data_IF_154854083024
#
_entry.id   IF_154854083024
#
_cell.length_a   1.000
_cell.length_b   1.000
_cell.length_c   1.000
_cell.angle_alpha   90.00
_cell.angle_beta   90.00
_cell.angle_gamma   90.00
#
_symmetry.space_group_name_H-M   'P 1'
#
loop_
_entity.id
_entity.type
_entity.pdbx_description
1 polymer ?
#
# COMPACT_ATOMS: atom_id res chain seq x y z
N UNK A 1 -38.60 -92.79 13.24
CA UNK A 1 -38.63 -92.31 11.51
C UNK A 1 -39.45 -91.01 12.16
N UNK A 2 -38.26 -89.72 12.42
CA UNK A 2 -38.10 -89.37 11.52
C UNK A 2 -38.72 -88.70 10.47
N UNK A 3 -39.61 -87.35 11.05
CA UNK A 3 -40.19 -86.29 10.26
C UNK A 3 -39.77 -85.14 10.05
N UNK A 4 -38.74 -85.09 9.48
CA UNK A 4 -37.61 -83.96 9.82
C UNK A 4 -38.57 -83.09 8.39
N UNK A 5 -38.81 -82.16 8.91
CA UNK A 5 -38.85 -80.62 8.72
C UNK A 5 -39.02 -79.90 7.38
N UNK A 6 -39.67 -80.24 6.46
CA UNK A 6 -40.01 -79.46 5.02
C UNK A 6 -39.92 -78.27 5.33
N UNK A 7 -38.97 -77.41 5.32
CA UNK A 7 -39.18 -75.28 5.55
C UNK A 7 -39.36 -74.97 3.94
N UNK A 8 -40.65 -75.38 3.58
CA UNK A 8 -41.22 -74.49 2.73
C UNK A 8 -40.54 -73.30 1.55
N UNK A 9 -40.17 -73.50 0.57
CA UNK A 9 -39.65 -72.63 -0.18
C UNK A 9 -40.08 -70.89 -0.31
N UNK A 10 -41.12 -70.69 0.01
CA UNK A 10 -41.94 -69.44 0.35
C UNK A 10 -41.53 -69.22 1.61
N UNK A 11 -41.24 -69.28 2.95
CA UNK A 11 -40.52 -69.27 4.03
C UNK A 11 -38.57 -68.85 3.79
N UNK A 12 -38.13 -69.69 2.85
CA UNK A 12 -36.83 -69.47 2.69
C UNK A 12 -36.49 -67.87 1.31
N UNK A 13 -37.41 -67.77 0.90
CA UNK A 13 -37.58 -66.61 -0.01
C UNK A 13 -37.66 -65.29 0.71
N UNK A 14 -39.08 -65.65 2.04
CA UNK A 14 -38.99 -64.16 2.68
C UNK A 14 -37.99 -64.06 3.74
N UNK A 15 -37.31 -64.84 4.14
CA UNK A 15 -36.37 -64.31 5.12
C UNK A 15 -35.08 -64.60 4.02
N UNK A 16 -34.58 -64.30 2.65
CA UNK A 16 -33.84 -63.89 2.11
C UNK A 16 -33.96 -62.98 1.81
N UNK A 17 -35.29 -61.91 1.46
CA UNK A 17 -35.67 -60.52 1.25
C UNK A 17 -35.79 -59.88 2.15
N UNK A 18 -36.11 -60.35 3.42
CA UNK A 18 -35.60 -59.97 4.45
C UNK A 18 -34.41 -59.66 4.95
N UNK A 19 -33.50 -60.61 4.65
CA UNK A 19 -32.13 -60.46 4.93
C UNK A 19 -31.14 -59.65 3.84
N UNK A 20 -31.55 -59.20 2.44
CA UNK A 20 -31.19 -58.69 1.83
C UNK A 20 -31.49 -57.05 1.73
N UNK A 21 -32.71 -56.97 2.48
CA UNK A 21 -33.30 -55.66 2.93
C UNK A 21 -32.63 -54.97 3.81
N UNK A 22 -32.57 -55.66 4.93
CA UNK A 22 -31.31 -55.64 6.34
C UNK A 22 -29.74 -55.51 6.30
N UNK A 23 -29.47 -56.15 4.64
CA UNK A 23 -28.17 -56.18 4.66
C UNK A 23 -28.39 -54.56 3.94
N UNK A 24 -29.02 -54.29 2.97
CA UNK A 24 -28.74 -53.00 2.08
C UNK A 24 -28.88 -51.35 3.26
N UNK A 25 -30.03 -51.68 3.95
CA UNK A 25 -30.11 -50.78 5.12
C UNK A 25 -29.36 -51.11 6.03
N UNK A 26 -27.79 -52.07 6.15
CA UNK A 26 -26.84 -51.62 7.01
C UNK A 26 -26.02 -50.87 6.31
N UNK A 27 -25.71 -51.35 4.93
CA UNK A 27 -25.10 -50.67 3.97
C UNK A 27 -25.06 -49.30 3.59
N UNK A 28 -26.40 -48.78 3.71
CA UNK A 28 -26.65 -47.20 3.79
C UNK A 28 -26.24 -46.44 5.05
N UNK A 29 -26.76 -47.28 6.31
CA UNK A 29 -26.12 -46.89 7.56
C UNK A 29 -24.67 -46.66 7.66
N UNK A 30 -23.83 -47.58 7.34
CA UNK A 30 -22.48 -47.55 7.21
C UNK A 30 -21.79 -46.91 5.97
N UNK A 31 -22.73 -46.31 5.13
CA UNK A 31 -22.20 -45.42 3.79
C UNK A 31 -22.60 -43.91 4.42
N UNK A 32 -23.73 -44.06 5.51
CA UNK A 32 -23.95 -42.61 6.45
C UNK A 32 -23.25 -42.21 7.38
N UNK A 33 -22.63 -43.38 7.93
CA UNK A 33 -21.30 -43.04 8.87
C UNK A 33 -20.28 -42.15 8.11
N UNK A 34 -19.87 -43.31 6.77
CA UNK A 34 -18.67 -43.30 6.68
C UNK A 34 -18.36 -41.55 5.93
N UNK A 35 -19.74 -40.71 5.07
CA UNK A 35 -19.71 -39.70 5.02
C UNK A 35 -19.68 -38.77 5.92
N UNK A 36 -20.42 -38.83 7.13
CA UNK A 36 -19.94 -38.08 8.31
C UNK A 36 -18.87 -38.13 9.06
N UNK A 37 -17.98 -39.13 9.29
CA UNK A 37 -16.59 -38.60 9.02
C UNK A 37 -16.12 -38.37 8.71
N UNK A 38 -16.33 -38.58 7.08
CA UNK A 38 -15.29 -37.84 6.09
C UNK A 38 -15.47 -36.12 6.32
N UNK A 39 -16.52 -35.89 6.35
CA UNK A 39 -17.05 -34.02 6.71
C UNK A 39 -16.32 -34.30 8.18
N UNK A 40 -16.56 -34.89 8.81
CA UNK A 40 -15.86 -34.10 10.55
C UNK A 40 -14.13 -34.28 10.45
N UNK A 41 -13.74 -35.16 9.02
CA UNK A 41 -12.25 -35.02 8.87
C UNK A 41 -11.69 -34.26 8.40
N UNK A 42 -12.51 -33.43 7.43
CA UNK A 42 -12.58 -31.91 6.57
C UNK A 42 -12.78 -30.95 7.26
N UNK A 43 -13.53 -31.07 8.42
CA UNK A 43 -13.86 -29.47 9.18
C UNK A 43 -12.37 -29.75 9.88
N UNK A 44 -11.89 -30.88 10.49
CA UNK A 44 -10.59 -30.79 11.36
C UNK A 44 -9.61 -30.41 10.68
N UNK A 45 -9.26 -30.51 9.32
CA UNK A 45 -8.52 -30.57 8.38
C UNK A 45 -8.47 -29.04 7.83
N UNK A 46 -9.60 -28.44 7.45
CA UNK A 46 -9.86 -26.45 7.29
C UNK A 46 -9.39 -26.28 8.84
N UNK A 47 -9.73 -26.52 10.19
CA UNK A 47 -9.52 -25.80 10.86
C UNK A 47 -7.80 -25.95 11.44
N UNK A 48 -7.24 -27.05 11.57
CA UNK A 48 -6.18 -27.26 11.46
C UNK A 48 -5.76 -25.79 10.86
N UNK A 49 -5.87 -25.71 9.72
CA UNK A 49 -4.95 -25.24 7.94
C UNK A 49 -5.03 -23.23 8.97
N UNK A 50 -6.43 -22.88 9.12
CA UNK A 50 -6.89 -21.47 9.95
C UNK A 50 -6.22 -21.32 11.08
N UNK A 51 -6.31 -22.66 11.98
CA UNK A 51 -5.41 -22.01 12.92
C UNK A 51 -3.33 -22.34 12.91
N UNK A 52 -3.72 -22.54 11.92
CA UNK A 52 -2.05 -22.54 11.10
C UNK A 52 -1.90 -21.29 10.82
N UNK A 53 -2.41 -20.69 9.88
CA UNK A 53 -2.54 -19.00 9.67
C UNK A 53 -2.71 -18.24 10.45
N UNK A 54 -3.14 -18.39 11.29
CA UNK A 54 -3.59 -17.59 12.92
C UNK A 54 -2.30 -17.63 13.36
N UNK A 55 -1.67 -18.58 13.73
CA UNK A 55 -0.24 -18.71 14.13
C UNK A 55 0.87 -18.36 13.65
N UNK A 56 0.84 -18.04 12.25
CA UNK A 56 1.95 -17.65 11.14
C UNK A 56 1.39 -15.76 11.59
N UNK A 57 0.13 -15.69 11.77
CA UNK A 57 -0.02 -14.48 12.02
C UNK A 57 0.54 -13.76 13.32
N UNK A 58 0.16 -14.42 14.45
CA UNK A 58 0.57 -14.18 15.92
C UNK A 58 1.64 -14.41 16.05
N UNK A 59 2.47 -15.36 15.25
CA UNK A 59 4.39 -15.04 15.47
C UNK A 59 4.91 -13.96 14.86
N UNK A 60 4.42 -13.71 13.29
CA UNK A 60 4.79 -11.88 12.39
C UNK A 60 4.51 -11.45 13.71
N UNK A 61 3.11 -10.84 14.37
CA UNK A 61 2.90 -9.88 15.40
C UNK A 61 3.56 -10.04 16.42
N UNK A 62 3.75 -11.15 16.94
CA UNK A 62 5.09 -11.05 18.43
C UNK A 62 6.09 -10.79 18.09
N UNK A 63 6.56 -10.71 16.40
CA UNK A 63 8.45 -10.73 16.00
C UNK A 63 8.04 -8.66 15.46
N UNK A 64 6.36 -8.35 15.52
CA UNK A 64 6.50 -6.76 15.59
C UNK A 64 6.84 -6.30 16.96
N UNK A 65 5.88 -6.86 17.88
CA UNK A 65 6.14 -6.25 19.29
C UNK A 65 6.99 -6.84 20.41
N UNK A 66 8.10 -7.25 19.53
CA UNK A 66 9.42 -7.91 20.72
C UNK A 66 10.38 -6.78 19.93
N UNK A 67 9.75 -5.86 19.51
CA UNK A 67 11.06 -4.40 19.30
C UNK A 67 10.44 -3.36 20.39
N UNK A 68 9.42 -3.82 21.15
CA UNK A 68 9.29 -2.87 22.24
C UNK A 68 9.31 -3.30 23.73
N UNK A 69 9.79 -4.32 23.92
CA UNK A 69 10.44 -4.93 25.26
C UNK A 69 11.43 -5.52 25.27
N UNK A 70 12.75 -5.03 25.33
CA UNK A 70 14.18 -5.87 25.41
C UNK A 70 14.33 -5.04 26.77
N UNK A 71 13.47 -5.79 28.11
CA UNK A 71 14.26 -5.21 28.95
C UNK A 71 14.02 -5.79 30.33
N UNK A 72 14.79 -6.90 30.48
CA UNK A 72 15.05 -7.35 31.99
C UNK A 72 16.51 -7.88 31.50
N UNK A 73 17.56 -6.96 32.42
CA UNK A 73 18.17 -7.77 33.14
C UNK A 73 20.23 -7.16 32.47
N UNK A 74 20.04 -6.01 31.29
CA UNK A 74 21.44 -5.33 30.81
C UNK A 74 21.17 -4.08 31.22
N UNK A 75 21.97 -3.01 31.95
CA UNK A 75 22.02 -1.36 31.27
C UNK A 75 21.84 -1.22 30.09
N UNK A 76 20.95 -1.19 29.34
CA UNK A 76 20.34 -0.64 28.55
C UNK A 76 20.63 1.20 28.10
N UNK A 77 21.59 1.17 28.03
CA UNK A 77 21.70 2.90 27.54
C UNK A 77 21.00 2.84 26.51
N UNK A 78 19.95 2.59 25.52
CA UNK A 78 19.40 3.17 24.86
C UNK A 78 20.83 4.02 23.88
N UNK A 79 21.47 3.86 22.46
CA UNK A 79 22.00 4.63 21.73
C UNK A 79 21.45 5.56 21.28
N UNK A 80 21.29 6.93 21.87
CA UNK A 80 20.71 7.85 21.28
C UNK A 80 20.77 7.87 19.90
N UNK A 81 19.98 8.38 18.86
CA UNK A 81 19.93 8.40 17.61
C UNK A 81 21.09 9.36 17.18
N UNK A 82 22.13 9.38 16.23
CA UNK A 82 23.12 9.95 15.62
C UNK A 82 22.97 10.81 14.80
N UNK A 83 21.57 10.93 14.68
CA UNK A 83 21.14 12.33 13.26
C UNK A 83 19.95 11.90 13.90
N UNK A 84 19.32 13.25 13.76
CA UNK A 84 17.64 14.32 13.48
C UNK A 84 17.81 14.40 12.07
N UNK A 85 16.30 14.32 11.56
CA UNK A 85 15.44 14.29 10.51
C UNK A 85 15.06 15.86 10.37
N UNK A 86 14.65 16.51 9.36
CA UNK A 86 14.44 18.07 9.30
C UNK A 86 13.66 18.09 7.87
N UNK A 87 12.46 19.38 7.87
CA UNK A 87 12.39 19.43 6.73
C UNK A 87 12.67 20.84 6.58
N UNK A 88 12.62 21.07 4.88
CA UNK A 88 12.84 22.78 4.48
C UNK A 88 11.00 23.18 4.21
N UNK A 89 10.69 24.31 4.29
CA UNK A 89 9.59 24.55 3.65
C UNK A 89 8.73 25.56 4.93
N UNK A 90 7.18 25.90 4.36
CA UNK A 90 6.75 26.93 5.88
C UNK A 90 5.90 25.60 6.12
N UNK A 91 5.10 26.08 7.17
CA UNK A 91 4.25 25.34 8.22
C UNK A 91 3.29 24.76 6.96
N UNK A 92 2.93 23.39 6.99
CA UNK A 92 1.78 23.01 5.80
C UNK A 92 0.40 23.52 6.54
N UNK A 93 -0.10 23.75 5.52
CA UNK A 93 -1.73 23.90 5.29
C UNK A 93 -2.37 23.23 6.66
N UNK A 94 -1.75 22.18 6.69
CA UNK A 94 -2.10 21.14 7.01
C UNK A 94 -1.95 20.43 8.51
N UNK A 95 -0.99 21.60 9.08
CA UNK A 95 0.03 21.37 10.35
C UNK A 95 -0.75 21.02 11.65
N UNK A 96 -1.91 21.36 11.75
CA UNK A 96 -2.84 20.93 12.96
C UNK A 96 -3.25 19.46 13.11
N UNK A 97 -3.59 19.11 11.55
CA UNK A 97 -3.67 17.28 11.36
C UNK A 97 -2.23 16.79 11.25
N UNK A 98 -1.26 17.18 10.94
CA UNK A 98 -0.10 16.13 11.58
C UNK A 98 0.49 16.43 12.76
N UNK A 99 0.10 17.50 13.42
CA UNK A 99 0.12 17.42 15.17
C UNK A 99 -0.67 16.90 15.95
N UNK A 100 -1.74 16.47 15.71
CA UNK A 100 -2.69 15.41 16.55
C UNK A 100 -2.34 14.22 15.86
N UNK A 101 -1.64 13.50 14.54
CA UNK A 101 -1.07 12.75 14.44
C UNK A 101 0.12 12.49 15.32
N UNK A 102 0.54 13.16 16.28
CA UNK A 102 1.77 13.18 16.84
C UNK A 102 2.61 13.55 16.08
N UNK A 103 2.62 14.04 14.87
CA UNK A 103 3.91 14.58 14.14
C UNK A 103 4.08 16.18 14.76
N UNK A 104 5.65 16.10 14.85
CA UNK A 104 5.92 17.92 15.15
C UNK A 104 6.71 18.32 14.01
N UNK A 105 5.93 19.47 13.88
CA UNK A 105 6.61 19.95 12.09
C UNK A 105 8.14 20.39 12.67
N UNK A 106 8.88 19.97 11.93
CA UNK A 106 10.70 20.30 12.06
C UNK A 106 10.61 21.93 12.10
N UNK A 107 11.41 22.56 12.98
CA UNK A 107 11.70 23.93 13.00
C UNK A 107 12.19 24.05 11.36
N UNK A 108 11.82 24.99 10.96
CA UNK A 108 12.25 25.67 9.76
C UNK A 108 14.07 25.72 9.72
N UNK A 109 14.35 25.69 9.00
CA UNK A 109 15.98 26.10 9.25
C UNK A 109 16.19 27.31 9.14
N UNK A 110 16.12 28.13 10.04
CA UNK A 110 16.50 29.41 9.99
C UNK A 110 18.03 29.89 10.91
N UNK A 111 17.79 29.29 12.32
CA UNK A 111 18.93 29.05 13.61
C UNK A 111 18.78 27.74 13.91
N UNK A 112 19.69 27.51 14.98
CA UNK A 112 19.26 26.17 15.19
C UNK A 112 18.81 25.59 16.51
N UNK A 113 18.29 24.49 16.29
CA UNK A 113 17.96 23.53 17.90
C UNK A 113 16.18 23.43 17.45
N UNK A 114 15.96 22.29 17.34
CA UNK A 114 15.13 21.71 18.71
C UNK A 114 14.36 20.12 18.50
N UNK A 115 14.65 19.56 19.35
CA UNK A 115 14.29 17.90 20.14
C UNK A 115 12.84 17.53 18.94
N UNK A 116 13.34 16.56 18.17
CA UNK A 116 12.45 14.88 18.90
C UNK A 116 13.38 14.05 18.57
N UNK A 117 12.77 12.71 19.44
CA UNK A 117 13.48 11.33 18.79
C UNK A 117 12.81 10.30 17.91
N UNK A 118 12.21 11.24 16.58
CA UNK A 118 11.75 10.71 15.50
C UNK A 118 12.52 10.47 14.68
N UNK A 119 12.42 8.97 14.18
CA UNK A 119 13.15 8.28 12.50
C UNK A 119 12.80 8.53 11.49
N UNK A 120 11.03 9.67 11.56
CA UNK A 120 10.52 9.32 10.29
C UNK A 120 10.12 11.09 10.49
N UNK A 121 9.70 11.39 9.12
CA UNK A 121 9.15 12.59 8.82
C UNK A 121 7.88 12.43 7.94
N UNK A 122 6.59 13.13 8.09
CA UNK A 122 5.83 13.13 6.96
C UNK A 122 5.44 14.33 6.64
N UNK A 123 5.08 14.24 5.57
CA UNK A 123 4.07 15.54 4.64
C UNK A 123 3.17 14.96 4.34
N UNK A 124 1.94 15.69 4.49
CA UNK A 124 0.77 15.50 3.99
C UNK A 124 0.66 16.39 2.25
N UNK A 125 0.64 15.91 1.01
CA UNK A 125 0.58 16.15 -0.22
C UNK A 125 -0.90 17.23 -0.43
N UNK A 126 -0.26 18.03 -0.42
CA UNK A 126 -1.04 19.58 -1.31
C UNK A 126 -0.72 20.04 -2.68
N UNK A 127 -1.29 20.09 -3.63
CA UNK A 127 -1.21 20.59 -4.78
C UNK A 127 -0.19 22.40 -4.49
N UNK A 128 0.13 22.82 -5.75
CA UNK A 128 1.18 24.08 -5.40
C UNK A 128 0.45 25.13 -5.19
N UNK A 129 0.88 25.95 -4.50
CA UNK A 129 -0.09 27.34 -4.19
C UNK A 129 -0.72 28.07 -5.12
N UNK A 130 0.30 27.94 -6.15
CA UNK A 130 -1.18 28.55 -7.41
C UNK A 130 -1.92 27.69 -7.81
N UNK A 131 -2.31 26.61 -7.02
CA UNK A 131 -3.82 26.06 -7.25
C UNK A 131 -4.55 25.62 -6.03
N UNK A 132 -4.89 26.72 -5.33
CA UNK A 132 -5.38 27.01 -4.12
C UNK A 132 -6.84 26.29 -4.13
N UNK A 133 -7.38 26.25 -4.91
CA UNK A 133 -9.03 25.55 -4.80
C UNK A 133 -9.34 23.88 -5.68
N UNK A 134 -8.39 23.17 -5.91
CA UNK A 134 -8.22 22.06 -6.47
C UNK A 134 -7.43 20.74 -6.31
N UNK A 135 -7.22 20.63 -4.99
CA UNK A 135 -6.00 19.56 -5.06
C UNK A 135 -5.27 18.68 -5.32
N UNK A 136 -4.82 17.69 -5.25
CA UNK A 136 -3.65 16.88 -5.93
C UNK A 136 -4.80 15.92 -6.86
N UNK A 137 -4.31 16.06 -8.41
CA UNK A 137 -5.01 15.80 -9.52
C UNK A 137 -3.92 15.58 -10.48
N UNK A 138 -3.74 14.55 -11.27
CA UNK A 138 -3.24 14.26 -12.39
C UNK A 138 -2.62 15.45 -13.45
N UNK A 139 -1.12 15.40 -13.58
CA UNK A 139 -0.67 16.68 -13.93
C UNK A 139 -0.16 17.76 -12.99
N UNK A 140 -0.82 17.27 -11.44
CA UNK A 140 0.30 17.90 -10.82
C UNK A 140 1.89 17.42 -10.11
N UNK A 141 3.01 18.56 -9.75
CA UNK A 141 4.06 17.49 -9.14
C UNK A 141 4.49 18.58 -8.48
N UNK A 142 5.73 18.36 -7.53
CA UNK A 142 6.25 19.27 -6.26
C UNK A 142 7.30 18.68 -5.94
N UNK A 143 8.13 19.67 -4.75
CA UNK A 143 9.10 19.19 -4.27
C UNK A 143 9.19 19.15 -2.76
N UNK A 144 9.54 18.09 -2.31
CA UNK A 144 9.58 17.93 -1.11
C UNK A 144 11.29 18.02 -0.55
N UNK A 145 12.15 18.49 0.53
CA UNK A 145 13.26 18.38 0.74
C UNK A 145 13.56 18.06 2.40
N UNK A 146 13.90 16.69 2.59
CA UNK A 146 14.02 16.19 3.60
C UNK A 146 16.18 16.49 3.96
N UNK A 147 16.11 16.65 5.41
CA UNK A 147 17.72 16.98 5.86
C UNK A 147 17.74 16.21 6.79
N UNK A 148 18.84 14.97 6.85
CA UNK A 148 19.28 14.40 7.84
C UNK A 148 20.60 15.36 8.10
N UNK A 149 20.54 15.80 9.46
CA UNK A 149 21.22 16.42 10.74
C UNK A 149 21.99 15.75 11.74
N UNK A 150 23.71 15.22 11.50
CA UNK A 150 24.21 14.35 12.49
C UNK A 150 24.30 14.96 13.99
N UNK A 151 23.83 14.03 14.67
CA UNK A 151 24.25 14.71 15.87
C UNK A 151 25.04 15.52 16.60
N UNK A 152 26.15 14.68 16.48
CA UNK A 152 27.90 14.48 16.83
C UNK A 152 28.29 15.11 14.97
N UNK A 153 28.68 16.25 15.11
CA UNK A 153 29.42 16.98 14.14
C UNK A 153 30.90 16.27 13.81
N UNK A 154 31.32 15.08 13.65
CA UNK A 154 32.53 14.54 13.64
C UNK A 154 32.86 14.32 12.53
N UNK A 155 34.15 15.41 11.80
CA UNK A 155 34.29 15.42 10.53
C UNK A 155 35.50 14.31 10.03
N UNK A 156 35.64 13.32 11.13
CA UNK A 156 36.59 12.09 11.20
C UNK A 156 35.37 10.56 10.63
N UNK A 157 33.85 11.15 10.86
CA UNK A 157 32.87 9.78 10.81
C UNK A 157 32.16 10.03 9.31
N UNK A 158 32.15 8.71 8.98
CA UNK A 158 30.49 8.92 7.88
C UNK A 158 29.22 8.36 8.86
N UNK A 159 28.46 8.89 8.08
CA UNK A 159 27.18 8.23 8.64
C UNK A 159 26.28 7.66 7.32
N UNK A 160 25.85 6.26 7.41
CA UNK A 160 25.46 5.70 7.00
C UNK A 160 24.09 5.43 7.42
N UNK A 161 22.83 5.58 6.49
CA UNK A 161 21.65 5.81 6.70
C UNK A 161 20.69 4.63 6.01
N UNK A 162 19.77 3.82 6.14
CA UNK A 162 19.21 3.47 5.30
C UNK A 162 17.94 3.97 5.40
N UNK A 163 16.95 4.92 4.37
CA UNK A 163 16.29 5.20 4.25
C UNK A 163 15.12 4.93 3.10
N UNK A 164 13.66 4.51 3.41
CA UNK A 164 12.76 4.65 2.48
C UNK A 164 11.32 5.95 2.53
N UNK A 165 10.63 5.70 1.29
CA UNK A 165 10.12 6.44 1.24
C UNK A 165 8.19 5.61 1.59
N UNK A 166 7.26 5.75 2.44
CA UNK A 166 6.34 4.87 2.27
C UNK A 166 5.01 5.98 1.73
N UNK A 167 3.70 5.59 1.54
CA UNK A 167 2.68 6.44 0.91
C UNK A 167 1.52 5.43 1.76
N UNK A 168 0.89 6.34 2.56
CA UNK A 168 -0.32 6.39 3.20
C UNK A 168 -1.39 6.98 2.90
N UNK A 169 -2.91 6.46 2.57
CA UNK A 169 -3.41 7.02 2.12
C UNK A 169 -4.98 7.48 3.02
N UNK A 170 -5.24 8.04 2.98
CA UNK A 170 -6.40 8.67 4.08
C UNK A 170 -8.05 9.07 3.28
N UNK A 171 -9.12 8.42 3.66
CA UNK A 171 -10.37 9.02 3.31
C UNK A 171 -11.28 9.92 4.46
N UNK A 172 -11.94 10.60 4.02
CA UNK A 172 -13.04 11.22 5.03
C UNK A 172 -13.76 10.33 5.66
N UNK A 173 -14.11 10.84 7.11
CA UNK A 173 -15.68 9.81 7.66
C UNK A 173 -16.56 10.44 7.07
N UNK A 174 -18.08 8.95 7.05
CA UNK A 174 -18.61 9.50 6.42
C UNK A 174 -19.85 11.17 6.86
N UNK A 175 -19.40 11.51 7.81
CA UNK A 175 -20.01 12.32 8.55
C UNK A 175 -19.63 13.77 7.92
N UNK A 176 -18.16 13.74 7.83
CA UNK A 176 -17.20 14.94 7.20
C UNK A 176 -17.42 14.79 5.75
N UNK A 177 -17.76 14.17 4.88
CA UNK A 177 -17.92 13.63 3.64
C UNK A 177 -19.55 14.18 3.48
N UNK A 178 -20.73 13.97 4.34
CA UNK A 178 -21.80 14.60 4.05
C UNK A 178 -21.75 16.00 4.95
N UNK A 179 -21.22 16.31 5.24
CA UNK A 179 -21.02 17.88 6.02
C UNK A 179 -20.60 18.85 4.79
N UNK A 180 -19.52 18.41 4.09
CA UNK A 180 -18.76 19.07 2.48
C UNK A 180 -19.94 19.43 1.70
N UNK A 181 -20.61 17.95 1.56
CA UNK A 181 -21.49 18.02 0.28
C UNK A 181 -22.43 18.92 0.98
N UNK A 182 -23.32 19.29 1.87
CA UNK A 182 -23.89 19.76 2.24
C UNK A 182 -23.44 21.89 2.25
N UNK A 183 -22.12 21.48 2.32
CA UNK A 183 -21.94 23.29 2.29
C UNK A 183 -21.91 23.25 0.81
N UNK A 184 -20.93 22.50 0.41
CA UNK A 184 -20.77 22.87 -1.55
C UNK A 184 -22.46 22.76 -2.19
N UNK A 185 -23.45 22.18 -1.66
CA UNK A 185 -24.92 22.34 -2.48
C UNK A 185 -25.43 23.93 -1.97
N UNK A 186 -24.94 24.25 -0.90
CA UNK A 186 -25.54 25.39 -0.23
C UNK A 186 -24.62 26.77 -1.33
N UNK A 187 -23.02 26.78 -1.58
CA UNK A 187 -22.26 27.45 -1.80
C UNK A 187 -23.36 26.99 -3.46
N UNK A 188 -23.29 26.49 -4.18
CA UNK A 188 -23.92 26.07 -5.45
C UNK A 188 -25.37 26.72 -5.91
N UNK A 189 -25.88 26.93 -4.88
CA UNK A 189 -26.92 27.76 -4.74
C UNK A 189 -27.05 28.92 -4.34
N UNK A 190 -26.40 29.53 -4.50
CA UNK A 190 -25.65 31.33 -3.55
C UNK A 190 -26.37 31.35 -2.39
N UNK A 191 -26.69 30.05 -1.68
CA UNK A 191 -27.16 30.05 0.27
C UNK A 191 -25.49 31.01 0.77
N UNK A 192 -25.21 31.46 1.73
CA UNK A 192 -24.43 31.75 2.80
C UNK A 192 -24.02 29.68 2.83
N UNK A 193 -22.58 29.64 3.07
CA UNK A 193 -22.32 28.31 3.64
C UNK A 193 -20.73 28.70 4.19
N UNK A 194 -20.23 27.50 5.05
CA UNK A 194 -18.70 27.79 5.83
C UNK A 194 -18.13 26.40 5.48
N UNK A 195 -17.31 26.23 4.66
CA UNK A 195 -16.10 24.70 4.91
C UNK A 195 -16.32 24.40 6.03
N UNK A 196 -16.38 22.93 6.34
CA UNK A 196 -15.89 22.61 7.80
C UNK A 196 -14.39 22.33 7.54
N UNK A 197 -13.62 23.21 8.74
CA UNK A 197 -12.45 22.10 9.14
C UNK A 197 -12.30 21.07 9.12
N UNK A 198 -11.55 20.23 8.52
CA UNK A 198 -10.95 18.80 8.72
C UNK A 198 -9.90 18.67 9.41
N UNK A 199 -10.25 17.62 10.71
CA UNK A 199 -9.60 17.24 11.72
C UNK A 199 -8.55 16.04 11.59
N UNK A 200 -8.03 15.93 12.03
CA UNK A 200 -7.49 14.32 12.47
C UNK A 200 -8.81 12.97 12.47
N UNK A 201 -9.30 13.35 13.35
CA UNK A 201 -10.64 12.61 14.16
C UNK A 201 -11.80 12.30 13.14
N UNK A 202 -11.77 12.95 11.55
CA UNK A 202 -12.23 12.85 10.80
C UNK A 202 -11.41 12.18 9.37
N UNK A 203 -10.34 11.65 9.57
CA UNK A 203 -9.50 10.99 8.65
C UNK A 203 -9.55 9.42 9.27
N UNK A 204 -10.11 8.49 8.30
CA UNK A 204 -9.89 7.83 8.27
C UNK A 204 -8.60 6.87 7.55
N UNK A 205 -7.71 5.98 8.35
CA UNK A 205 -6.39 5.46 7.41
C UNK A 205 -6.87 4.47 6.65
N UNK A 206 -6.57 4.25 5.41
CA UNK A 206 -6.79 3.30 4.87
C UNK A 206 -5.84 2.18 4.87
N UNK A 207 -5.99 0.83 4.87
CA UNK A 207 -4.91 -0.11 5.04
C UNK A 207 -5.07 -1.19 4.25
N UNK A 208 -4.12 -1.45 4.02
CA UNK A 208 -3.44 -2.63 3.18
C UNK A 208 -4.34 -3.73 3.39
N UNK A 209 -4.54 -3.93 3.97
CA UNK A 209 -5.59 -5.35 4.52
C UNK A 209 -7.23 -4.94 4.51
N UNK A 210 -7.64 -4.01 3.41
CA UNK A 210 -8.98 -3.70 3.99
C UNK A 210 -9.74 -4.57 3.49
N UNK A 211 -11.25 -4.87 3.61
CA UNK A 211 -12.08 -6.15 2.70
C UNK A 211 -12.24 -5.60 1.51
N UNK A 212 -12.46 -4.13 1.99
CA UNK A 212 -13.13 -3.04 0.46
C UNK A 212 -12.43 -2.77 -0.89
N UNK A 213 -12.41 -3.85 -1.68
CA UNK A 213 -11.78 -3.67 -2.69
C UNK A 213 -11.43 -2.54 -3.74
N UNK A 214 -12.06 -1.51 -3.50
CA UNK A 214 -12.25 -0.32 -3.99
C UNK A 214 -11.00 0.61 -3.34
N UNK A 215 -10.80 0.40 -2.05
CA UNK A 215 -9.53 0.89 -1.64
C UNK A 215 -8.11 0.42 -1.48
N UNK A 216 -8.91 -1.26 -1.16
CA UNK A 216 -7.39 -1.53 -1.82
C UNK A 216 -6.76 -1.43 -3.00
N UNK A 217 -7.47 -0.92 -4.06
CA UNK A 217 -7.17 -0.81 -5.46
C UNK A 217 -6.66 0.51 -5.21
N UNK A 218 -7.10 1.11 -5.15
CA UNK A 218 -6.70 3.16 -4.73
C UNK A 218 -5.58 3.04 -4.14
N UNK A 219 -5.16 2.49 -2.94
CA UNK A 219 -3.98 2.38 -2.34
C UNK A 219 -2.82 1.57 -3.04
N UNK A 220 -3.02 1.07 -3.91
CA UNK A 220 -2.16 0.16 -5.05
C UNK A 220 -1.89 1.39 -5.99
N UNK A 221 -2.83 1.92 -6.82
CA UNK A 221 -2.80 2.60 -7.91
C UNK A 221 -1.88 4.42 -7.45
N UNK A 222 -1.88 4.59 -6.11
CA UNK A 222 -0.86 5.66 -5.84
C UNK A 222 0.44 5.38 -5.89
N UNK A 223 0.70 3.80 -5.55
CA UNK A 223 2.12 3.66 -6.03
C UNK A 223 2.55 3.39 -6.89
N UNK A 224 1.99 3.47 -7.96
CA UNK A 224 2.24 3.71 -9.48
C UNK A 224 2.03 5.09 -10.55
N UNK A 225 1.14 5.95 -9.48
CA UNK A 225 0.55 7.13 -10.34
C UNK A 225 1.59 8.06 -9.44
N UNK A 226 1.71 8.30 -7.89
CA UNK A 226 2.54 9.35 -7.99
C UNK A 226 3.94 8.95 -7.64
N UNK A 227 5.02 9.31 -8.73
CA UNK A 227 5.98 9.38 -8.81
C UNK A 227 7.14 9.88 -7.77
N UNK A 228 7.80 9.90 -7.70
CA UNK A 228 9.32 10.15 -6.96
C UNK A 228 10.17 10.27 -7.81
N UNK A 229 11.34 10.78 -7.60
CA UNK A 229 12.47 11.13 -8.47
C UNK A 229 13.32 11.97 -7.50
N UNK A 230 14.71 11.62 -7.42
CA UNK A 230 15.73 11.75 -6.37
C UNK A 230 16.50 12.92 -6.90
N UNK A 231 15.94 13.57 -7.56
CA UNK A 231 16.53 14.94 -8.07
C UNK A 231 15.19 15.65 -8.29
N UNK A 232 15.37 17.54 -8.05
CA UNK A 232 14.74 18.71 -8.04
C UNK A 232 14.28 18.64 -9.28
N UNK A 233 14.89 18.08 -10.11
CA UNK A 233 14.70 17.71 -11.98
C UNK A 233 14.00 16.68 -12.48
N UNK A 234 13.48 16.86 -13.68
CA UNK A 234 12.90 15.71 -14.61
C UNK A 234 14.21 14.89 -15.01
N UNK A 235 15.13 14.91 -14.13
CA UNK A 235 16.08 14.29 -14.72
C UNK A 235 17.02 13.22 -13.76
N UNK A 236 16.34 12.90 -12.35
CA UNK A 236 16.58 11.80 -11.44
C UNK A 236 16.24 10.36 -11.84
N UNK A 237 17.30 9.54 -11.28
CA UNK A 237 16.09 8.25 -10.72
C UNK A 237 14.75 8.41 -10.73
N UNK A 238 13.90 7.81 -11.35
CA UNK A 238 12.64 7.12 -10.71
C UNK A 238 12.86 6.31 -9.47
N UNK A 239 12.38 7.00 -8.55
CA UNK A 239 11.93 6.08 -6.75
C UNK A 239 10.96 5.31 -7.18
N UNK A 240 11.03 3.69 -6.88
CA UNK A 240 9.28 2.42 -6.86
C UNK A 240 9.84 2.53 -5.47
N UNK A 241 9.80 3.15 -4.25
CA UNK A 241 9.36 2.39 -2.39
C UNK A 241 10.93 1.66 -2.10
N UNK A 242 11.91 1.60 -2.80
CA UNK A 242 13.07 0.33 -2.62
C UNK A 242 13.80 1.01 -1.05
N UNK A 243 14.39 0.41 -0.39
CA UNK A 243 15.12 1.03 0.93
C UNK A 243 16.51 1.69 -0.18
N UNK A 244 17.17 2.34 0.21
CA UNK A 244 18.27 3.48 -0.32
C UNK A 244 18.88 3.53 0.74
N UNK A 245 21.02 3.41 0.58
CA UNK A 245 21.30 3.45 1.40
C UNK A 245 22.07 5.03 1.03
N UNK A 246 22.45 5.90 2.13
CA UNK A 246 23.62 7.21 1.52
C UNK A 246 24.07 7.02 2.76
N UNK A 247 25.06 7.53 1.97
CA UNK A 247 26.80 7.43 3.40
C UNK A 247 27.16 9.12 2.91
N UNK A 248 27.34 9.91 4.18
CA UNK A 248 27.93 11.05 4.46
C UNK A 248 28.72 11.05 5.41
N UNK A 249 29.28 12.77 5.49
CA UNK A 249 30.54 12.69 6.75
C UNK A 249 29.58 13.51 7.57
N UNK A 250 29.82 12.96 9.04
CA UNK A 250 28.92 13.22 9.71
C UNK A 250 29.02 14.98 9.98
N UNK A 251 29.99 15.49 9.58
CA UNK A 251 30.18 16.88 9.77
C UNK A 251 29.09 18.28 9.18
N UNK A 252 28.61 17.23 8.30
CA UNK A 252 27.66 18.08 7.09
C UNK A 252 26.11 17.34 6.98
N UNK A 253 25.16 18.81 6.92
CA UNK A 253 23.80 18.12 7.41
C UNK A 253 23.59 17.01 5.69
N UNK A 254 23.07 16.11 5.76
CA UNK A 254 22.51 15.29 4.13
C UNK A 254 21.06 16.02 3.58
N UNK A 255 20.64 17.10 2.23
CA UNK A 255 19.49 16.45 1.70
C UNK A 255 19.08 15.44 0.87
N UNK A 256 18.03 15.33 0.96
CA UNK A 256 17.50 13.84 0.50
C UNK A 256 16.34 15.22 -0.50
N UNK A 257 16.74 15.60 -1.07
CA UNK A 257 15.30 15.95 -2.22
C UNK A 257 14.97 14.91 -3.28
N UNK A 258 13.16 15.05 -3.04
CA UNK A 258 12.55 14.37 -3.43
C UNK A 258 11.43 15.33 -4.51
N UNK A 259 11.31 14.89 -5.50
CA UNK A 259 10.36 15.74 -6.41
C UNK A 259 9.39 14.65 -7.01
N UNK A 260 8.22 14.66 -6.93
CA UNK A 260 6.85 13.99 -6.99
C UNK A 260 6.40 14.65 -8.49
N UNK A 261 5.54 13.78 -8.92
CA UNK A 261 4.84 13.83 -9.93
C UNK A 261 3.64 12.96 -9.86
N UNK A 262 2.42 13.52 -10.14
CA UNK A 262 1.33 12.76 -10.85
C UNK A 262 1.24 12.76 -12.46
N UNK A 263 1.71 11.84 -13.05
CA UNK A 263 1.77 12.11 -14.69
C UNK A 263 0.14 12.42 -15.04
N UNK A 264 0.15 13.07 -15.59
CA UNK A 264 -1.49 13.78 -16.30
C UNK A 264 -2.12 12.50 -17.39
N UNK A 265 -1.22 11.70 -18.19
CA UNK A 265 -1.51 10.83 -18.79
C UNK A 265 -0.45 9.47 -18.88
N UNK A 266 -0.87 8.40 -19.08
CA UNK A 266 -0.03 7.57 -19.29
C UNK A 266 0.88 7.83 -20.71
N UNK A 267 0.80 8.57 -21.66
CA UNK A 267 1.46 9.07 -22.51
C UNK A 267 2.79 9.88 -21.71
N UNK A 268 2.79 10.54 -20.93
CA UNK A 268 3.71 11.34 -20.13
C UNK A 268 5.02 10.22 -19.79
N UNK A 269 4.44 8.97 -19.40
CA UNK A 269 5.49 7.93 -19.19
C UNK A 269 5.73 7.57 -20.31
N UNK A 270 5.28 7.17 -21.13
CA UNK A 270 5.79 5.95 -22.20
C UNK A 270 5.89 6.18 -23.69
N UNK A 271 5.12 7.71 -23.95
CA UNK A 271 5.52 7.77 -25.16
C UNK A 271 6.60 8.80 -25.54
N UNK A 272 7.13 8.59 -26.83
CA UNK A 272 8.21 9.05 -27.15
C UNK A 272 7.66 10.83 -28.15
N UNK A 273 8.07 12.09 -28.25
CA UNK A 273 7.78 12.74 -29.19
C UNK A 273 8.14 13.96 -28.58
N UNK A 274 8.06 15.46 -29.59
CA UNK A 274 8.55 16.68 -29.13
C UNK A 274 7.61 17.21 -28.57
N UNK A 275 6.32 17.08 -28.71
CA UNK A 275 4.57 17.66 -28.62
C UNK A 275 4.55 17.08 -26.90
N UNK A 276 5.13 16.28 -26.39
CA UNK A 276 4.83 15.03 -24.87
C UNK A 276 5.69 15.94 -23.61
N UNK A 277 4.82 16.24 -22.92
CA UNK A 277 6.12 16.58 -21.77
C UNK A 277 5.87 15.21 -20.93
N UNK A 278 7.38 14.42 -21.25
CA UNK A 278 7.47 13.74 -20.50
C UNK A 278 8.13 13.81 -19.20
N UNK A 279 7.55 13.05 -17.74
CA UNK A 279 7.98 12.85 -16.79
C UNK A 279 9.51 12.70 -16.74
N UNK A 280 10.20 11.65 -17.36
CA UNK A 280 11.55 11.16 -17.35
C UNK A 280 12.17 10.86 -19.03
N UNK A 281 13.51 10.81 -19.30
CA UNK A 281 13.84 10.41 -20.64
C UNK A 281 15.07 9.38 -20.45
N UNK A 282 15.60 9.23 -21.44
CA UNK A 282 16.79 8.07 -21.83
C UNK A 282 16.68 6.99 -20.74
N UNK A 283 17.78 6.48 -19.93
CA UNK A 283 17.68 5.09 -19.26
C UNK A 283 16.27 4.92 -18.46
N UNK A 284 15.89 6.29 -17.18
CA UNK A 284 15.16 5.72 -16.60
C UNK A 284 13.55 6.12 -17.47
N UNK A 285 13.64 6.39 -18.42
CA UNK A 285 12.44 6.28 -19.38
C UNK A 285 12.27 4.57 -19.03
N UNK A 286 13.26 3.72 -19.57
CA UNK A 286 13.62 2.58 -19.69
C UNK A 286 13.30 1.59 -18.93
N UNK A 287 13.82 1.82 -16.96
CA UNK A 287 13.21 1.66 -15.85
C UNK A 287 12.11 1.82 -15.62
N UNK A 288 11.35 3.41 -15.59
CA UNK A 288 9.49 3.27 -15.49
C UNK A 288 8.60 2.21 -16.33
N UNK A 289 8.90 2.19 -17.84
CA UNK A 289 8.74 1.38 -18.69
C UNK A 289 8.81 -0.36 -17.90
N UNK A 290 9.84 -0.44 -17.92
CA UNK A 290 10.27 -2.10 -17.56
C UNK A 290 9.52 -2.28 -15.79
N UNK A 291 9.06 -0.85 -14.85
CA UNK A 291 8.52 -1.02 -13.89
C UNK A 291 7.23 -1.13 -14.02
N UNK A 292 6.29 -0.67 -14.85
CA UNK A 292 4.67 -0.55 -15.30
C UNK A 292 4.85 -1.56 -16.03
N UNK A 293 6.05 -2.63 -16.58
CA UNK A 293 5.51 -3.76 -17.49
C UNK A 293 5.44 -5.15 -16.24
N UNK A 294 6.32 -5.35 -15.13
CA UNK A 294 6.35 -5.72 -14.41
C UNK A 294 4.71 -6.18 -13.00
N UNK A 295 4.30 -4.64 -12.85
CA UNK A 295 4.01 -4.18 -11.83
C UNK A 295 2.38 -3.59 -12.61
N UNK A 296 1.93 -4.56 -13.55
CA UNK A 296 0.61 -3.78 -14.02
C UNK A 296 -0.55 -3.16 -12.71
N UNK A 297 -0.68 -4.09 -12.22
CA UNK A 297 -1.48 -3.51 -11.26
C UNK A 297 -1.95 -2.40 -10.56
N UNK A 298 -0.24 -1.65 -10.49
CA UNK A 298 -0.28 -0.23 -9.67
C UNK A 298 -0.34 0.72 -10.34
N UNK A 299 -0.92 0.33 -11.67
CA UNK A 299 -1.07 1.69 -13.14
C UNK A 299 -2.52 1.01 -13.54
N UNK A 300 -2.78 0.21 -13.71
CA UNK A 300 -4.14 0.15 -14.63
C UNK A 300 -5.37 -0.51 -13.91
N UNK A 301 -6.02 0.01 -14.11
CA UNK A 301 -7.84 -0.90 -13.87
C UNK A 301 -7.78 -2.12 -14.30
N UNK A 302 -7.65 -3.03 -13.57
CA UNK A 302 -7.85 -4.64 -14.20
C UNK A 302 -8.45 -5.36 -15.56
N UNK A 303 -9.58 -4.52 -15.10
CA UNK A 303 -10.99 -4.67 -15.94
C UNK A 303 -10.99 -3.99 -17.15
N UNK A 304 -10.07 -3.31 -17.77
CA UNK A 304 -9.84 -2.82 -19.25
C UNK A 304 -8.89 -3.71 -19.36
N UNK A 305 -7.95 -4.06 -19.02
CA UNK A 305 -6.77 -5.00 -20.08
C UNK A 305 -7.13 -6.23 -19.90
N UNK A 306 -6.99 -6.57 -21.34
CA UNK A 306 -7.32 -8.17 -22.12
C UNK A 306 -6.14 -8.84 -21.99
N UNK A 307 -6.73 -10.44 -21.97
CA UNK A 307 -5.53 -11.29 -21.58
C UNK A 307 -4.21 -11.29 -23.00
N UNK A 308 -4.69 -10.31 -23.92
CA UNK A 308 -3.79 -10.58 -24.85
C UNK A 308 -2.75 -9.38 -25.15
N UNK A 309 -2.34 -8.38 -23.35
CA UNK A 309 -2.00 -7.69 -23.47
C UNK A 309 -0.92 -8.24 -22.63
N UNK A 310 -1.58 -9.22 -22.01
CA UNK A 310 -0.79 -9.21 -20.19
C UNK A 310 0.22 -10.99 -20.55
N UNK A 311 0.63 -11.22 -19.99
CA UNK A 311 1.59 -12.50 -19.85
C UNK A 311 2.03 -12.74 -18.26
N UNK A 312 1.44 -13.74 -18.39
CA UNK A 312 1.86 -14.16 -16.58
C UNK A 312 1.31 -12.88 -15.50
N UNK A 313 0.50 -12.44 -16.19
CA UNK A 313 0.09 -10.71 -15.22
C UNK A 313 1.18 -9.80 -15.14
N UNK A 314 1.82 -9.48 -16.61
CA UNK A 314 2.48 -8.67 -16.57
C UNK A 314 2.33 -8.04 -17.78
N UNK A 315 2.63 -6.82 -18.56
CA UNK A 315 2.06 -6.48 -19.78
C UNK A 315 3.31 -6.75 -20.76
N UNK A 316 3.13 -7.63 -21.78
CA UNK A 316 3.73 -8.03 -22.80
C UNK A 316 4.89 -7.09 -23.34
N UNK A 317 6.39 -7.32 -23.38
CA UNK A 317 7.31 -6.37 -23.55
C UNK A 317 6.91 -5.67 -24.87
N UNK A 318 6.30 -5.90 -25.96
CA UNK A 318 5.92 -5.11 -27.52
C UNK A 318 4.87 -4.44 -27.11
N UNK A 319 3.89 -3.95 -25.68
CA UNK A 319 2.81 -3.68 -25.74
C UNK A 319 3.05 -1.83 -25.43
N UNK A 320 4.12 -1.83 -24.68
CA UNK A 320 4.75 -0.61 -24.13
C UNK A 320 6.02 -0.35 -24.61
N UNK A 321 5.83 1.08 -24.71
CA UNK A 321 7.40 1.69 -25.75
C UNK A 321 6.59 2.84 -27.23
N UNK A 322 7.93 2.63 -27.67
CA UNK A 322 7.57 3.29 -29.07
C UNK A 322 6.90 2.67 -30.25
N UNK A 323 6.39 1.99 -30.33
CA UNK A 323 5.33 0.96 -30.89
C UNK A 323 3.92 0.77 -30.57
N UNK A 324 3.66 1.53 -29.17
CA UNK A 324 2.28 1.77 -28.34
C UNK A 324 1.27 1.46 -29.31
N UNK A 325 0.96 2.07 -30.45
CA UNK A 325 0.31 2.59 -30.85
C UNK A 325 -0.94 1.85 -30.90
N UNK A 326 -0.99 0.32 -30.98
CA UNK A 326 -2.21 -0.31 -30.87
C UNK A 326 -3.01 -0.94 -29.87
N UNK A 327 -2.00 -0.39 -28.99
CA UNK A 327 -2.71 -0.57 -27.39
C UNK A 327 -2.91 0.55 -26.29
N UNK A 328 -2.58 1.37 -27.03
CA UNK A 328 -2.03 2.77 -25.91
C UNK A 328 -3.89 3.18 -26.00
N UNK A 329 -4.65 3.05 -26.56
CA UNK A 329 -6.15 3.41 -26.07
C UNK A 329 -6.70 3.03 -24.95
N UNK A 330 -6.37 1.83 -25.28
CA UNK A 330 -6.93 0.85 -24.08
C UNK A 330 -5.91 1.03 -22.63
N UNK A 331 -4.88 1.01 -22.75
CA UNK A 331 -3.76 1.26 -21.75
C UNK A 331 -4.10 2.76 -21.15
N UNK A 332 -4.38 3.55 -22.23
CA UNK A 332 -4.47 4.82 -21.53
C UNK A 332 -6.12 4.78 -20.95
N UNK A 333 -6.69 4.44 -21.53
CA UNK A 333 -7.88 4.49 -20.60
C UNK A 333 -7.90 3.61 -19.19
N UNK A 334 -7.41 2.48 -19.34
CA UNK A 334 -7.08 1.61 -17.91
C UNK A 334 -6.32 2.30 -17.16
N UNK A 335 -5.47 3.32 -17.54
CA UNK A 335 -4.65 4.45 -16.45
C UNK A 335 -5.16 5.29 -15.86
N UNK A 336 -6.53 6.17 -16.91
CA UNK A 336 -7.33 7.31 -16.24
C UNK A 336 -8.48 6.58 -15.40
N UNK A 337 -9.04 5.54 -15.58
CA UNK A 337 -9.95 4.69 -14.69
C UNK A 337 -9.12 4.27 -13.13
N UNK A 338 -7.87 4.18 -13.52
CA UNK A 338 -7.21 3.87 -12.14
C UNK A 338 -7.41 5.38 -11.28
N UNK A 339 -6.33 6.12 -12.04
CA UNK A 339 -6.56 7.71 -11.67
C UNK A 339 -7.94 7.94 -10.94
N UNK A 340 -8.78 7.98 -11.33
CA UNK A 340 -10.04 7.87 -10.80
C UNK A 340 -10.85 7.52 -9.91
N UNK A 341 -10.19 5.71 -9.53
CA UNK A 341 -10.35 5.26 -8.12
C UNK A 341 -9.34 5.56 -7.03
N UNK A 342 -8.21 6.32 -7.77
CA UNK A 342 -7.69 7.21 -6.08
C UNK A 342 -8.39 8.12 -6.17
N UNK A 343 -9.05 9.31 -7.09
CA UNK A 343 -10.09 10.82 -6.47
C UNK A 343 -11.12 10.44 -6.18
N UNK A 344 -11.65 9.35 -6.28
CA UNK A 344 -13.23 8.85 -5.73
C UNK A 344 -12.91 8.19 -4.28
N UNK A 345 -11.73 7.70 -4.24
CA UNK A 345 -11.62 6.88 -3.03
C UNK A 345 -10.69 7.21 -1.91
N UNK A 346 -9.32 8.16 -1.93
CA UNK A 346 -8.64 8.61 -1.40
C UNK A 346 -9.11 10.02 -1.13
N UNK A 347 -8.83 10.98 0.05
CA UNK A 347 -9.03 12.17 0.13
C UNK A 347 -7.58 13.08 0.19
N UNK A 348 -6.64 12.02 0.73
CA UNK A 348 -5.21 12.56 1.53
C UNK A 348 -4.28 11.63 1.20
N UNK A 349 -3.03 11.87 1.01
CA UNK A 349 -2.09 11.27 0.66
C UNK A 349 -0.61 11.75 1.61
N UNK A 350 -0.62 10.64 2.50
CA UNK A 350 0.11 11.23 3.19
C UNK A 350 1.81 10.61 2.90
N UNK A 351 3.02 11.51 3.31
CA UNK A 351 3.90 10.88 2.25
C UNK A 351 5.18 10.75 3.87
N UNK A 352 5.48 9.72 3.63
CA UNK A 352 6.55 9.12 4.92
C UNK A 352 7.87 9.08 4.43
N UNK A 353 9.12 9.94 4.90
CA UNK A 353 10.10 9.52 4.96
C UNK A 353 10.90 8.47 5.77
N UNK A 354 11.15 7.19 6.45
CA UNK A 354 11.41 5.96 7.14
C UNK A 354 12.62 5.99 7.03
N UNK A 355 13.15 6.19 7.86
CA UNK A 355 14.82 5.86 8.29
C UNK A 355 15.48 4.56 9.46
N UNK A 356 15.75 3.65 8.76
CA UNK A 356 16.49 2.69 9.62
C UNK A 356 18.14 2.88 10.12
N UNK A 357 17.96 3.00 11.53
CA UNK A 357 19.24 3.92 12.06
C UNK A 357 20.55 3.06 12.39
N UNK A 358 20.31 1.82 11.75
CA UNK A 358 21.26 0.97 12.01
C UNK A 358 22.85 1.56 10.49
N UNK A 359 23.58 2.17 11.67
CA UNK A 359 24.47 2.64 11.14
C UNK A 359 25.69 1.41 10.69
N UNK A 360 25.53 1.02 9.43
CA UNK A 360 26.39 0.08 8.68
C UNK A 360 28.08 0.71 8.58
N UNK A 361 28.80 0.36 9.66
CA UNK A 361 29.96 0.32 9.74
C UNK A 361 30.89 2.05 10.33
N UNK A 362 30.63 2.30 11.46
CA UNK A 362 31.78 2.96 12.21
C UNK A 362 32.69 2.32 12.52
N UNK A 363 33.79 2.44 11.11
CA UNK A 363 35.34 2.32 11.95
C UNK A 363 35.64 3.55 11.49
#
# INVERSE_FOLDING_TARGET
MKDNNDLTTSNKIEIAESASAHAEVRLEEVRSEYQKRKIKLMKISCMVIIVSIVLVFATRSWFTMSREVEGTGANMTANDLVFEIKTVGSVSPNGNILESLGYKDGTPITSGATSANVGDIKWLLQADDDMADAGLRPGTNGNLNFVIQPVNNDSSKNLSINYKIELTAYRLSDDMKAQIADETQKKLNGQNYTMPTVTIDDLIQLSDNTTDTNYSKAIDYIKGHILFFKNADNSGRVYFGETQTITFNSSENKEIPLHWVWPDTLGNMVLTGNNIINVCAGDEKADLISHIQNNPALYFYSNDLDDDMLENGKIKSNVLGDDISDYYPTLNLAYNDADQEIGVNIQYIMIELIVDGDVVGAE
#
